data_IF_803250269916
#
_entry.id   IF_803250269916
#
_cell.length_a   1.000
_cell.length_b   1.000
_cell.length_c   1.000
_cell.angle_alpha   90.00
_cell.angle_beta   90.00
_cell.angle_gamma   90.00
#
_symmetry.space_group_name_H-M   'P 1'
#
loop_
_entity.id
_entity.type
_entity.pdbx_description
1 polymer ?
#
# COMPACT_ATOMS: atom_id res chain seq x y z
N UNK A 1 1.21 -17.44 2.96
CA UNK A 1 2.11 -17.22 2.37
C UNK A 1 2.61 -15.81 1.13
N UNK A 2 3.13 -15.32 1.64
CA UNK A 2 3.31 -13.61 0.50
C UNK A 2 2.99 -13.93 -1.13
N UNK A 3 1.77 -13.48 -1.03
CA UNK A 3 1.34 -13.27 -2.57
C UNK A 3 1.85 -12.84 -3.29
N UNK A 4 2.44 -14.00 -4.41
CA UNK A 4 3.91 -14.15 -4.83
C UNK A 4 4.05 -13.32 -6.19
N UNK A 5 2.86 -12.45 -6.60
CA UNK A 5 2.99 -11.67 -8.10
C UNK A 5 2.34 -10.38 -7.62
N UNK A 6 1.83 -10.18 -6.73
CA UNK A 6 1.36 -8.54 -6.22
C UNK A 6 1.99 -7.92 -6.09
N UNK A 7 1.83 -6.43 -6.36
CA UNK A 7 2.26 -5.12 -6.03
C UNK A 7 2.22 -4.43 -5.04
N UNK A 8 2.67 -3.54 -4.51
CA UNK A 8 2.14 -2.93 -2.39
C UNK A 8 2.33 -1.57 -3.23
N UNK A 9 1.37 -0.81 -2.80
CA UNK A 9 1.21 0.90 -2.76
C UNK A 9 2.83 1.60 -2.05
N UNK A 10 3.32 2.37 -2.85
CA UNK A 10 4.15 2.88 -1.92
C UNK A 10 3.83 4.42 -1.77
N UNK A 11 4.17 4.99 -0.55
CA UNK A 11 4.16 6.15 0.19
C UNK A 11 5.25 7.01 -0.94
N UNK A 12 4.53 8.52 -0.91
CA UNK A 12 5.33 8.97 -1.63
C UNK A 12 6.17 9.84 -0.67
N UNK A 13 7.09 8.95 -0.47
CA UNK A 13 8.39 9.54 0.72
C UNK A 13 9.62 9.67 -0.25
N UNK A 14 10.32 10.60 -0.48
CA UNK A 14 11.75 10.81 -0.82
C UNK A 14 13.00 9.82 -0.31
N UNK A 15 13.11 9.48 0.52
CA UNK A 15 13.73 8.41 1.34
C UNK A 15 13.39 7.17 0.98
N UNK A 16 11.82 7.02 1.14
CA UNK A 16 11.66 5.87 0.32
C UNK A 16 12.31 5.51 -1.44
N UNK A 17 11.89 6.36 -2.18
CA UNK A 17 12.58 6.61 -3.41
C UNK A 17 14.00 6.41 -3.63
N UNK A 18 14.83 7.27 -2.90
CA UNK A 18 15.97 7.18 -2.16
C UNK A 18 16.50 6.16 -2.31
N UNK A 19 16.00 5.14 -1.62
CA UNK A 19 16.46 3.61 -0.99
C UNK A 19 16.09 2.82 -2.08
N UNK A 20 14.81 2.95 -2.85
CA UNK A 20 14.71 2.22 -4.05
C UNK A 20 15.41 2.45 -5.09
N UNK A 21 16.01 2.95 -5.47
CA UNK A 21 16.90 3.24 -6.61
C UNK A 21 18.15 2.88 -5.85
N UNK A 22 18.57 2.92 -4.63
CA UNK A 22 20.07 2.26 -4.06
C UNK A 22 19.56 0.65 -4.55
N UNK A 23 18.30 0.35 -4.43
CA UNK A 23 18.11 -1.21 -4.57
C UNK A 23 18.04 -1.62 -5.99
N UNK A 24 17.75 -0.68 -6.87
CA UNK A 24 17.81 -1.15 -8.50
C UNK A 24 19.14 -1.00 -8.59
N UNK A 25 20.25 -0.71 -7.92
CA UNK A 25 21.82 -0.45 -8.09
C UNK A 25 21.75 0.56 -8.82
N UNK A 26 20.75 1.75 -8.80
CA UNK A 26 21.24 3.07 -9.26
C UNK A 26 22.23 4.08 -8.50
N UNK A 27 23.35 4.18 -8.86
CA UNK A 27 24.79 5.15 -7.60
C UNK A 27 24.36 6.49 -8.37
N UNK A 28 24.66 7.29 -7.55
CA UNK A 28 25.03 9.29 -7.79
C UNK A 28 23.81 9.91 -8.13
N UNK A 29 22.73 9.04 -7.56
CA UNK A 29 21.60 10.14 -7.73
C UNK A 29 20.34 10.19 -6.00
N UNK A 30 19.96 10.44 -5.64
CA UNK A 30 18.58 10.67 -4.91
C UNK A 30 17.59 11.60 -5.10
N UNK A 31 16.46 11.65 -4.29
CA UNK A 31 15.31 12.06 -4.59
C UNK A 31 14.82 12.93 -3.32
N UNK A 32 14.44 14.03 -3.55
CA UNK A 32 14.35 15.68 -2.62
C UNK A 32 12.68 15.94 -3.33
N UNK A 33 12.26 15.73 -1.80
CA UNK A 33 10.61 17.12 -1.63
C UNK A 33 10.88 18.07 -2.11
N UNK A 34 9.97 19.01 -2.75
CA UNK A 34 9.66 19.96 -3.25
C UNK A 34 8.68 20.99 -2.52
N UNK A 35 8.47 21.50 -1.58
CA UNK A 35 7.42 22.09 -0.81
C UNK A 35 7.27 23.28 -1.88
N UNK A 36 8.48 23.92 -2.64
CA UNK A 36 7.75 25.06 -3.94
C UNK A 36 8.66 24.77 -5.24
N UNK A 37 8.13 25.08 -5.90
CA UNK A 37 8.66 25.30 -7.34
C UNK A 37 9.73 26.32 -7.72
N UNK A 38 10.01 27.34 -6.38
CA UNK A 38 11.08 28.24 -6.25
C UNK A 38 12.43 27.61 -5.10
N UNK A 39 11.96 26.58 -4.93
CA UNK A 39 13.62 25.88 -3.77
C UNK A 39 14.53 25.48 -4.55
N UNK A 40 15.65 26.83 -4.48
CA UNK A 40 16.70 26.83 -5.05
C UNK A 40 17.40 25.45 -4.37
N UNK A 41 17.26 25.35 -3.28
CA UNK A 41 18.12 24.91 -2.74
C UNK A 41 17.98 23.20 -2.72
N UNK A 42 16.54 22.92 -3.03
CA UNK A 42 15.85 21.54 -3.36
C UNK A 42 16.18 21.05 -4.66
N UNK A 43 16.20 22.19 -5.75
CA UNK A 43 16.60 21.86 -7.38
C UNK A 43 18.14 22.36 -7.70
N UNK A 44 19.14 21.57 -6.83
CA UNK A 44 20.62 21.80 -6.91
C UNK A 44 20.55 20.86 -8.56
N UNK A 45 20.94 21.26 -9.36
CA UNK A 45 21.16 21.34 -10.41
C UNK A 45 22.28 20.59 -10.83
N UNK A 46 22.37 19.45 -11.78
CA UNK A 46 21.45 19.28 -12.36
C UNK A 46 20.08 19.09 -11.80
N UNK A 47 18.76 19.17 -12.88
CA UNK A 47 17.88 18.32 -11.98
C UNK A 47 17.44 17.63 -13.20
N UNK A 48 16.97 16.00 -13.40
CA UNK A 48 16.95 14.90 -13.93
C UNK A 48 15.65 15.14 -14.80
N UNK A 49 15.08 14.85 -13.46
CA UNK A 49 13.20 14.90 -13.86
C UNK A 49 12.49 14.98 -12.40
N UNK A 50 11.40 15.27 -12.74
CA UNK A 50 10.13 15.28 -11.29
C UNK A 50 8.99 14.55 -11.24
N UNK A 51 8.97 14.20 -10.23
CA UNK A 51 8.04 13.16 -10.00
C UNK A 51 6.79 14.02 -9.45
N UNK A 52 5.62 13.77 -9.84
CA UNK A 52 4.32 14.52 -9.45
C UNK A 52 3.52 13.56 -9.24
N UNK A 53 2.48 13.60 -7.80
CA UNK A 53 1.56 13.00 -7.37
C UNK A 53 0.64 13.25 -7.05
N UNK A 54 -0.54 12.99 -7.65
CA UNK A 54 -2.18 13.60 -7.28
C UNK A 54 -3.21 13.13 -7.58
N UNK A 55 -4.16 13.39 -6.98
CA UNK A 55 -5.27 12.47 -6.99
C UNK A 55 -6.32 12.46 -8.90
N UNK A 56 -6.33 10.95 -8.73
CA UNK A 56 -6.21 10.77 -10.08
C UNK A 56 -7.55 11.02 -10.51
N UNK A 57 -8.18 11.56 -11.25
CA UNK A 57 -9.65 11.79 -11.85
C UNK A 57 -10.33 11.81 -13.65
N UNK A 58 -10.54 10.98 -13.83
CA UNK A 58 -11.21 10.47 -14.83
C UNK A 58 -11.41 11.60 -15.65
N UNK A 59 -11.11 11.40 -16.66
CA UNK A 59 -11.06 12.33 -17.75
C UNK A 59 -9.69 13.75 -17.89
N UNK A 60 -9.03 13.39 -16.95
CA UNK A 60 -7.23 14.03 -16.89
C UNK A 60 -6.83 13.64 -18.72
N UNK A 61 -7.24 14.63 -19.28
CA UNK A 61 -6.30 14.78 -20.51
C UNK A 61 -5.04 15.22 -20.28
N UNK A 62 -4.07 15.85 -19.50
CA UNK A 62 -2.91 16.33 -19.36
C UNK A 62 -2.80 17.36 -20.05
N UNK A 63 -1.36 18.34 -19.77
CA UNK A 63 -1.90 19.45 -20.43
C UNK A 63 -0.05 19.31 -21.48
N UNK A 64 -0.17 18.64 -22.18
CA UNK A 64 0.71 18.35 -23.44
C UNK A 64 -0.09 17.78 -24.93
N UNK A 65 0.59 17.70 -25.93
CA UNK A 65 0.34 16.84 -27.39
C UNK A 65 1.24 15.42 -27.16
N UNK A 66 0.49 14.81 -27.41
CA UNK A 66 0.94 13.09 -27.62
C UNK A 66 2.14 12.91 -28.71
N UNK A 67 3.29 12.22 -28.73
CA UNK A 67 4.60 12.07 -29.00
C UNK A 67 4.98 10.76 -29.44
N UNK A 68 4.98 10.29 -30.54
CA UNK A 68 5.52 8.87 -30.56
C UNK A 68 7.03 8.78 -31.44
N UNK A 69 7.60 9.67 -30.97
CA UNK A 69 9.51 9.82 -31.01
C UNK A 69 10.30 8.62 -30.82
N UNK A 70 10.70 7.80 -31.36
CA UNK A 70 11.53 6.52 -31.11
C UNK A 70 12.75 6.91 -29.98
N UNK A 71 13.01 8.18 -29.73
CA UNK A 71 13.85 7.68 -28.75
C UNK A 71 13.39 8.17 -27.51
N UNK A 72 12.18 8.30 -27.00
CA UNK A 72 11.63 8.02 -26.13
C UNK A 72 11.52 7.16 -25.20
N UNK A 73 12.22 6.51 -24.01
CA UNK A 73 11.45 5.38 -23.38
C UNK A 73 10.44 5.75 -22.59
N UNK A 74 9.74 4.36 -22.99
CA UNK A 74 8.42 4.95 -22.18
C UNK A 74 7.91 3.96 -22.10
N UNK A 75 7.44 3.07 -20.83
CA UNK A 75 6.58 2.00 -20.18
C UNK A 75 5.12 2.20 -20.04
N UNK A 76 3.84 1.62 -20.29
CA UNK A 76 2.83 1.73 -20.04
C UNK A 76 2.22 0.72 -18.81
N UNK A 77 2.06 1.45 -17.83
CA UNK A 77 1.40 0.46 -16.89
C UNK A 77 0.41 -0.42 -17.15
N UNK A 78 0.72 -1.94 -16.94
CA UNK A 78 0.00 -3.03 -17.29
C UNK A 78 -0.86 -3.94 -15.61
N UNK A 79 0.05 -3.13 -14.89
CA UNK A 79 -0.74 -3.76 -13.46
C UNK A 79 -1.23 -2.27 -12.08
N UNK A 80 -1.69 -3.06 -11.26
CA UNK A 80 -2.47 -1.92 -10.18
C UNK A 80 -1.05 -1.82 -9.20
N UNK A 81 -0.66 -0.28 -8.81
CA UNK A 81 0.19 -0.02 -7.36
C UNK A 81 1.67 -0.01 -8.19
N UNK A 82 1.79 -0.73 -9.62
CA UNK A 82 3.37 -0.21 -9.95
C UNK A 82 3.96 1.25 -9.89
N UNK A 83 2.86 2.03 -9.77
CA UNK A 83 2.96 3.28 -10.56
C UNK A 83 4.07 4.25 -10.05
N UNK A 84 4.49 4.25 -8.93
CA UNK A 84 5.93 4.56 -8.12
C UNK A 84 7.05 3.82 -9.41
N UNK A 85 7.10 2.93 -8.69
CA UNK A 85 8.28 2.00 -9.49
C UNK A 85 8.47 2.78 -11.50
N UNK A 86 7.28 2.53 -11.45
CA UNK A 86 6.99 3.24 -13.39
C UNK A 86 7.47 4.45 -13.73
N UNK A 87 6.79 5.75 -12.73
CA UNK A 87 7.26 6.40 -12.81
C UNK A 87 8.89 7.09 -12.73
N UNK A 88 9.09 6.05 -11.42
CA UNK A 88 10.85 6.25 -11.40
C UNK A 88 11.64 5.90 -12.63
N UNK A 89 10.82 4.43 -12.85
CA UNK A 89 11.70 3.87 -14.23
C UNK A 89 11.95 4.55 -15.62
N UNK A 90 10.64 5.41 -15.60
CA UNK A 90 10.26 5.64 -17.31
C UNK A 90 11.25 6.94 -16.74
N UNK A 91 11.45 7.78 -15.80
CA UNK A 91 12.80 9.11 -15.89
C UNK A 91 13.89 8.44 -16.32
N UNK A 92 14.48 7.27 -15.35
CA UNK A 92 15.73 7.08 -14.92
C UNK A 92 15.69 6.67 -16.85
N UNK A 93 15.30 6.10 -17.18
CA UNK A 93 15.31 5.20 -18.51
C UNK A 93 15.63 6.59 -19.83
N UNK A 94 15.43 7.47 -19.92
CA UNK A 94 16.01 8.79 -20.45
C UNK A 94 16.40 9.98 -20.06
N UNK A 95 17.94 9.10 -18.63
CA UNK A 95 18.73 10.54 -18.19
C UNK A 95 19.71 10.12 -18.88
N UNK A 96 20.78 11.09 -19.69
CA UNK A 96 21.35 11.23 -20.90
C UNK A 96 22.81 11.37 -20.22
N UNK A 97 23.18 11.65 -18.85
CA UNK A 97 23.88 11.96 -18.28
C UNK A 97 25.17 10.84 -17.97
N UNK A 98 25.83 10.97 -18.68
CA UNK A 98 27.41 9.84 -18.57
C UNK A 98 28.05 9.30 -16.76
N UNK A 99 27.68 11.03 -16.23
CA UNK A 99 27.63 10.26 -14.59
C UNK A 99 26.90 9.30 -13.97
N UNK A 100 25.60 9.49 -14.83
CA UNK A 100 24.20 8.97 -13.90
C UNK A 100 24.98 6.77 -13.75
N UNK A 101 24.98 6.08 -13.24
CA UNK A 101 25.12 4.64 -13.52
C UNK A 101 23.54 3.82 -13.27
N UNK A 102 23.39 3.53 -13.84
CA UNK A 102 21.39 2.92 -13.92
C UNK A 102 22.12 1.62 -13.16
N UNK A 103 23.38 0.86 -13.11
CA UNK A 103 23.50 -0.77 -12.46
C UNK A 103 23.10 -1.50 -13.48
N UNK A 104 23.61 -2.76 -13.23
CA UNK A 104 23.09 -4.07 -14.03
C UNK A 104 21.74 -4.16 -14.60
N UNK A 105 21.24 -3.95 -13.36
CA UNK A 105 19.44 -4.71 -13.34
C UNK A 105 18.79 -3.83 -14.22
N UNK A 106 19.01 -2.49 -14.06
CA UNK A 106 18.34 -1.52 -14.89
C UNK A 106 18.69 -1.31 -16.67
N UNK A 107 20.33 -1.16 -16.60
CA UNK A 107 20.97 -1.42 -17.59
C UNK A 107 20.20 -2.94 -18.67
N UNK A 108 20.31 -3.44 -18.36
CA UNK A 108 19.68 -5.01 -19.29
C UNK A 108 18.32 -5.03 -19.11
N UNK A 109 17.33 -4.56 -18.26
CA UNK A 109 16.27 -4.17 -18.70
C UNK A 109 15.88 -3.21 -19.56
N UNK A 110 17.05 -2.04 -20.03
CA UNK A 110 16.93 -1.00 -20.94
C UNK A 110 17.61 -1.69 -22.26
N UNK A 111 18.47 -2.35 -22.07
CA UNK A 111 18.96 -2.86 -23.53
C UNK A 111 17.69 -4.12 -24.29
N UNK A 112 16.97 -4.55 -23.59
CA UNK A 112 16.22 -5.78 -23.75
C UNK A 112 15.23 -5.54 -24.01
N UNK A 113 14.85 -3.94 -23.66
CA UNK A 113 13.33 -3.68 -23.43
C UNK A 113 13.33 -2.46 -24.81
N UNK A 114 14.43 -1.82 -25.14
CA UNK A 114 14.61 -0.61 -25.88
C UNK A 114 13.33 -0.79 -27.44
N UNK A 115 13.55 -1.50 -27.68
CA UNK A 115 12.90 -2.22 -29.58
C UNK A 115 11.59 -2.28 -29.15
N UNK A 116 11.10 -2.53 -28.19
CA UNK A 116 9.73 -2.85 -27.59
C UNK A 116 8.50 -1.44 -27.39
N UNK A 117 7.67 -2.03 -28.17
CA UNK A 117 6.07 -1.08 -27.41
C UNK A 117 6.50 -0.63 -26.34
N UNK A 118 5.32 0.29 -25.88
CA UNK A 118 5.46 0.58 -24.70
C UNK A 118 4.76 -0.42 -23.56
N UNK A 119 3.73 -0.60 -24.37
CA UNK A 119 2.75 -2.00 -23.58
C UNK A 119 3.59 -3.07 -23.06
N UNK A 120 4.21 -3.66 -24.07
CA UNK A 120 5.54 -4.50 -23.73
C UNK A 120 6.54 -4.16 -23.35
N UNK A 121 7.31 -3.02 -23.04
CA UNK A 121 7.81 -2.84 -22.08
C UNK A 121 7.43 -2.71 -20.89
N UNK A 122 6.24 -2.26 -20.35
CA UNK A 122 5.13 -2.50 -19.23
C UNK A 122 5.24 -3.71 -18.15
N UNK A 123 4.78 -4.77 -19.63
CA UNK A 123 4.45 -6.18 -19.04
C UNK A 123 5.82 -6.79 -18.80
N UNK A 124 7.16 -6.77 -19.35
CA UNK A 124 8.72 -6.72 -19.05
C UNK A 124 9.08 -6.15 -17.69
N UNK A 125 8.62 -4.68 -17.48
CA UNK A 125 8.71 -4.36 -16.09
C UNK A 125 8.15 -4.93 -15.00
N UNK A 126 6.95 -5.06 -15.13
CA UNK A 126 6.03 -5.93 -14.34
C UNK A 126 6.24 -7.47 -13.78
N UNK A 127 6.92 -8.27 -14.90
CA UNK A 127 7.28 -9.47 -14.61
C UNK A 127 8.92 -9.52 -14.13
N UNK A 128 9.50 -8.61 -13.70
CA UNK A 128 10.58 -8.72 -13.42
C UNK A 128 10.77 -8.73 -11.71
N UNK A 129 10.93 -10.00 -11.72
CA UNK A 129 11.37 -10.29 -9.91
C UNK A 129 12.34 -9.38 -9.37
N UNK A 130 13.08 -9.21 -9.78
CA UNK A 130 14.50 -8.31 -8.53
C UNK A 130 13.53 -6.83 -8.90
N UNK A 131 13.53 -6.14 -9.49
CA UNK A 131 12.19 -5.01 -9.57
C UNK A 131 11.14 -5.19 -8.83
N UNK A 132 10.16 -6.25 -8.87
CA UNK A 132 9.21 -5.86 -8.05
C UNK A 132 9.47 -6.43 -6.44
N UNK A 133 11.06 -7.11 -6.50
CA UNK A 133 11.27 -7.45 -5.07
C UNK A 133 12.18 -6.06 -4.48
N UNK A 134 12.26 -5.32 -4.76
CA UNK A 134 13.09 -4.16 -4.46
C UNK A 134 11.64 -3.28 -4.32
N UNK A 135 10.46 -3.14 -5.15
CA UNK A 135 9.14 -2.63 -4.86
C UNK A 135 9.22 -2.87 -3.41
N UNK A 136 8.65 -4.30 -3.08
CA UNK A 136 7.74 -4.83 -2.50
C UNK A 136 8.61 -5.06 -1.00
N UNK A 137 9.95 -4.53 -1.29
CA UNK A 137 10.35 -4.52 -0.12
C UNK A 137 10.30 -3.12 0.76
N UNK A 138 9.70 -2.43 0.41
CA UNK A 138 8.69 -0.81 0.97
C UNK A 138 7.12 -1.05 1.18
N UNK A 139 6.89 -2.13 1.14
CA UNK A 139 5.53 -2.84 1.45
C UNK A 139 5.40 -2.37 2.64
N UNK A 140 4.25 -1.19 3.02
CA UNK A 140 3.93 -1.50 4.51
C UNK A 140 3.23 -2.92 4.81
N UNK A 141 3.87 -3.38 6.18
CA UNK A 141 3.20 -4.80 6.42
C UNK A 141 1.40 -4.62 6.74
N UNK A 142 0.88 -5.01 5.99
CA UNK A 142 -0.72 -5.23 6.25
C UNK A 142 -0.67 -6.39 7.52
N UNK A 143 -1.48 -5.22 8.32
CA UNK A 143 -0.97 -5.90 10.32
C UNK A 143 -2.13 -7.30 10.26
N UNK A 144 -3.15 -7.39 9.07
CA UNK A 144 -4.12 -8.33 9.35
C UNK A 144 -4.95 -8.69 7.71
N UNK A 145 -4.33 -10.05 6.48
CA UNK A 145 -5.10 -9.76 5.71
C UNK A 145 -7.13 -9.89 6.06
N UNK A 146 -7.34 -8.93 6.30
CA UNK A 146 -8.98 -8.82 6.22
C UNK A 146 -9.20 -8.28 5.18
N UNK A 147 -9.79 -8.60 4.47
CA UNK A 147 -10.82 -8.89 3.32
C UNK A 147 -11.73 -7.72 3.34
N UNK A 148 -11.94 -6.66 3.90
CA UNK A 148 -12.72 -5.94 4.35
C UNK A 148 -13.24 -4.95 3.10
N UNK A 149 -14.18 -6.12 2.56
CA UNK A 149 -14.97 -5.28 1.25
C UNK A 149 -16.08 -4.55 1.81
N UNK A 150 -15.46 -3.31 1.98
CA UNK A 150 -16.28 -2.03 2.36
C UNK A 150 -15.30 -1.08 3.04
N UNK A 151 -14.11 -0.69 2.82
CA UNK A 151 -13.30 0.61 2.80
C UNK A 151 -14.27 1.08 1.83
N UNK A 152 -14.61 2.62 1.97
CA UNK A 152 -14.59 3.66 0.93
C UNK A 152 -13.33 3.74 0.41
N UNK A 153 -13.89 4.00 -1.00
CA UNK A 153 -13.23 3.92 -1.91
C UNK A 153 -11.71 4.53 -2.16
N UNK A 154 -10.43 3.87 -1.68
CA UNK A 154 -9.61 4.30 -1.22
C UNK A 154 -9.02 5.47 -2.58
N UNK A 155 -9.08 6.84 -2.48
CA UNK A 155 -8.54 7.49 -2.84
C UNK A 155 -7.22 7.33 -3.84
N UNK A 156 -7.68 7.17 -5.13
CA UNK A 156 -6.53 6.74 -6.35
C UNK A 156 -5.69 7.93 -6.45
N UNK A 157 -4.65 8.00 -6.01
CA UNK A 157 -3.68 8.88 -5.83
C UNK A 157 -2.70 8.29 -7.60
N UNK A 158 -1.79 8.85 -8.10
CA UNK A 158 -0.91 8.84 -9.38
C UNK A 158 -0.03 9.54 -9.59
N UNK A 159 0.92 8.71 -10.07
CA UNK A 159 2.13 8.90 -9.99
C UNK A 159 2.34 9.67 -11.76
N UNK A 160 2.88 10.46 -11.72
CA UNK A 160 3.72 10.57 -13.31
C UNK A 160 5.19 11.69 -13.51
N UNK A 161 5.93 11.62 -14.22
CA UNK A 161 6.75 12.06 -14.33
C UNK A 161 6.94 12.82 -15.53
N UNK A 162 7.92 14.21 -15.13
CA UNK A 162 8.59 15.21 -16.01
C UNK A 162 9.84 15.01 -16.28
N UNK A 163 9.90 14.72 -17.64
CA UNK A 163 11.73 14.86 -18.09
C UNK A 163 12.18 15.21 -18.99
N UNK A 164 13.38 16.28 -19.40
CA UNK A 164 14.01 17.02 -20.30
C UNK A 164 14.57 15.60 -21.61
N UNK A 165 14.30 15.71 -22.33
CA UNK A 165 14.74 14.91 -23.71
C UNK A 165 14.82 15.79 -24.75
N UNK A 166 15.93 15.94 -25.05
CA UNK A 166 16.41 16.56 -25.93
C UNK A 166 16.39 18.04 -26.26
N UNK A 167 15.74 18.78 -26.59
CA UNK A 167 15.28 20.33 -26.83
C UNK A 167 13.64 20.13 -26.34
N UNK A 168 13.04 19.32 -25.62
CA UNK A 168 11.45 19.08 -25.42
C UNK A 168 11.80 19.20 -23.87
N UNK A 169 10.04 19.08 -23.27
CA UNK A 169 10.11 18.60 -21.74
C UNK A 169 8.74 17.71 -22.08
N UNK A 170 8.90 16.13 -21.03
CA UNK A 170 7.73 15.42 -21.63
C UNK A 170 7.26 14.44 -20.04
N UNK A 171 5.86 15.07 -20.33
CA UNK A 171 5.02 13.55 -19.07
C UNK A 171 4.95 13.08 -19.51
N UNK A 172 5.44 12.05 -19.01
CA UNK A 172 5.37 10.25 -18.76
C UNK A 172 4.60 9.79 -17.56
N UNK A 173 3.39 9.67 -18.24
CA UNK A 173 2.12 9.09 -17.61
C UNK A 173 2.18 7.53 -17.72
N UNK A 174 2.42 6.60 -17.17
CA UNK A 174 1.93 5.27 -17.05
C UNK A 174 0.60 4.59 -17.77
N UNK A 175 -0.41 5.69 -16.91
CA UNK A 175 -1.88 5.47 -17.20
C UNK A 175 -2.28 5.28 -18.72
N UNK A 176 -1.47 5.97 -19.72
CA UNK A 176 -1.32 6.43 -21.38
C UNK A 176 -0.65 5.84 -21.98
N UNK A 177 -1.02 5.53 -23.53
CA UNK A 177 -0.51 4.84 -24.46
C UNK A 177 0.71 5.39 -24.86
N UNK A 178 0.83 6.75 -24.59
CA UNK A 178 1.98 7.85 -25.03
C UNK A 178 2.31 8.66 -24.67
N UNK A 179 3.80 9.15 -24.17
CA UNK A 179 4.20 10.29 -23.33
C UNK A 179 3.70 11.55 -24.25
N UNK A 180 3.77 12.62 -23.32
CA UNK A 180 3.36 13.67 -23.24
C UNK A 180 4.32 15.09 -23.95
N UNK A 181 4.41 15.93 -24.61
CA UNK A 181 5.25 17.17 -25.33
C UNK A 181 4.70 17.57 -24.13
N UNK A 182 4.90 18.78 -23.24
CA UNK A 182 4.43 19.15 -22.56
C UNK A 182 4.97 20.95 -22.65
N UNK A 183 6.54 21.13 -22.49
CA UNK A 183 6.97 22.51 -22.90
C UNK A 183 8.49 21.89 -24.14
N UNK A 184 8.47 23.36 -24.79
CA UNK A 184 9.69 23.56 -25.28
C UNK A 184 11.12 23.42 -24.37
N UNK A 185 12.41 23.26 -24.47
CA UNK A 185 13.39 23.63 -23.88
C UNK A 185 14.54 23.97 -24.80
N UNK A 186 14.60 25.26 -24.74
CA UNK A 186 15.89 25.71 -25.90
C UNK A 186 17.57 25.61 -25.09
N UNK A 187 18.65 25.37 -25.95
CA UNK A 187 19.52 25.25 -25.38
C UNK A 187 20.05 25.94 -24.38
N UNK A 188 20.75 25.57 -23.21
CA UNK A 188 21.17 26.89 -22.40
C UNK A 188 19.79 26.77 -20.92
N UNK A 189 18.74 26.66 -21.77
CA UNK A 189 17.75 26.88 -20.68
C UNK A 189 17.50 26.01 -19.23
N UNK A 190 16.68 26.44 -18.28
CA UNK A 190 16.15 25.40 -16.80
C UNK A 190 14.98 25.04 -17.81
N UNK A 191 15.24 24.07 -17.53
CA UNK A 191 13.67 23.16 -18.15
C UNK A 191 12.62 23.05 -17.21
N UNK A 192 13.05 23.29 -15.62
CA UNK A 192 12.36 23.56 -14.44
C UNK A 192 11.31 24.45 -14.46
N UNK A 193 11.81 25.73 -14.91
CA UNK A 193 11.06 26.74 -15.14
C UNK A 193 10.00 27.25 -16.41
N UNK A 194 10.66 26.38 -17.13
CA UNK A 194 9.67 25.60 -18.84
C UNK A 194 8.07 24.90 -18.05
N UNK A 195 8.39 23.71 -17.14
CA UNK A 195 7.86 23.17 -16.81
C UNK A 195 6.42 23.77 -15.49
N UNK A 196 7.59 24.49 -14.59
CA UNK A 196 6.41 25.07 -13.52
C UNK A 196 5.31 25.40 -14.01
N UNK A 197 4.53 26.22 -14.84
CA UNK A 197 3.40 27.07 -15.47
C UNK A 197 2.22 25.47 -15.49
N UNK A 198 2.94 24.55 -16.34
CA UNK A 198 2.06 23.65 -16.89
C UNK A 198 1.73 22.70 -15.57
N UNK A 199 2.58 22.37 -14.21
CA UNK A 199 2.44 21.88 -13.05
C UNK A 199 1.43 22.82 -12.05
N UNK A 200 1.51 23.87 -12.09
CA UNK A 200 0.95 24.74 -11.28
C UNK A 200 -0.87 25.03 -11.90
N UNK A 201 -0.58 24.92 -13.11
CA UNK A 201 -1.89 25.04 -13.82
C UNK A 201 -3.07 23.79 -13.82
N UNK A 202 -1.86 22.38 -13.62
CA UNK A 202 -2.13 21.57 -13.25
C UNK A 202 -2.81 20.95 -11.83
N UNK A 203 -2.43 22.08 -10.91
CA UNK A 203 -2.45 21.51 -9.30
C UNK A 203 -4.18 22.57 -9.27
N UNK A 204 -3.86 23.59 -10.06
CA UNK A 204 -5.55 24.94 -10.48
C UNK A 204 -6.34 24.14 -10.66
N UNK A 205 -6.57 23.21 -11.55
CA UNK A 205 -7.88 22.13 -11.70
C UNK A 205 -8.39 21.50 -10.35
N UNK A 206 -7.53 21.58 -9.19
CA UNK A 206 -8.64 20.78 -8.43
C UNK A 206 -9.18 21.96 -7.50
N UNK A 207 -10.10 21.41 -6.41
CA UNK A 207 -11.19 22.07 -5.77
C UNK A 207 -10.11 23.28 -4.94
N UNK A 208 -10.46 24.31 -4.95
CA UNK A 208 -9.97 25.79 -3.87
C UNK A 208 -9.96 24.66 -2.46
N UNK A 209 -8.41 24.23 -1.94
CA UNK A 209 -8.83 23.48 -0.16
C UNK A 209 -7.89 22.13 -0.67
N UNK A 210 -8.41 21.73 -2.18
CA UNK A 210 -7.46 20.29 -2.19
C UNK A 210 -5.71 20.27 -2.40
N UNK A 211 -5.39 20.12 -0.94
CA UNK A 211 -3.76 20.31 -0.51
C UNK A 211 -3.04 18.89 -0.97
N UNK A 212 -3.87 18.08 -1.49
CA UNK A 212 -3.14 16.51 -1.60
C UNK A 212 -2.22 15.99 -2.78
N UNK A 213 -1.25 16.83 -3.14
CA UNK A 213 -0.11 16.90 -3.89
C UNK A 213 1.09 16.08 -3.44
N UNK A 214 1.97 16.00 -3.76
CA UNK A 214 3.05 15.51 -3.88
C UNK A 214 4.15 15.85 -4.76
N UNK A 215 5.46 16.54 -4.72
CA UNK A 215 5.89 16.89 -5.97
C UNK A 215 7.58 16.66 -5.31
N UNK A 216 8.53 15.82 -6.11
CA UNK A 216 9.54 15.44 -5.85
C UNK A 216 11.03 15.55 -6.95
N UNK A 217 12.07 15.70 -6.40
CA UNK A 217 13.11 15.80 -7.79
C UNK A 217 13.78 14.93 -7.32
N UNK A 218 14.44 14.37 -8.63
CA UNK A 218 15.60 12.90 -9.08
C UNK A 218 16.85 14.16 -9.45
N UNK A 219 17.50 14.25 -8.78
CA UNK A 219 18.92 15.08 -8.31
C UNK A 219 20.27 14.28 -7.82
N UNK A 220 21.13 14.60 -8.69
CA UNK A 220 22.66 14.16 -8.24
C UNK A 220 22.44 13.96 -6.51
N UNK A 221 23.53 12.80 -6.17
CA UNK A 221 24.03 12.81 -4.80
C UNK A 221 24.54 14.00 -4.41
N UNK A 222 23.89 14.98 -3.19
CA UNK A 222 23.93 15.81 -2.96
C UNK A 222 25.23 15.79 -1.65
N UNK A 223 25.96 14.58 -1.16
CA UNK A 223 26.45 14.61 -0.08
C UNK A 223 28.25 14.29 -1.11
N UNK A 224 28.01 13.50 -2.59
CA UNK A 224 29.17 13.47 -3.26
C UNK A 224 29.12 14.65 -3.92
N UNK A 225 28.68 15.61 -4.37
CA UNK A 225 28.95 17.13 -5.00
C UNK A 225 28.94 17.84 -3.69
N UNK A 226 28.81 18.03 -3.19
CA UNK A 226 29.55 18.98 -1.91
C UNK A 226 30.76 18.43 -1.21
N UNK A 227 31.08 16.86 -1.48
CA UNK A 227 32.84 16.68 -1.24
C UNK A 227 33.44 16.71 -2.52
N UNK A 228 32.54 16.65 -3.43
CA UNK A 228 33.60 16.87 -4.85
C UNK A 228 33.68 18.83 -4.90
N UNK A 229 33.03 19.11 -4.80
CA UNK A 229 33.10 20.89 -4.55
C UNK A 229 34.43 21.34 -3.15
N UNK A 230 34.07 20.59 -1.98
CA UNK A 230 34.54 20.65 -0.97
C UNK A 230 36.48 20.78 -1.26
N UNK A 231 36.73 19.25 -1.81
CA UNK A 231 37.85 19.03 -2.36
C UNK A 231 38.00 19.79 -3.49
N UNK A 232 38.03 20.39 -4.09
CA UNK A 232 38.34 21.46 -5.31
C UNK A 232 38.43 23.05 -4.48
N UNK A 233 37.35 23.21 -3.67
CA UNK A 233 38.01 24.15 -2.56
C UNK A 233 39.42 24.33 -2.32
N UNK A 234 39.38 23.16 -1.11
CA UNK A 234 40.49 22.77 -0.46
C UNK A 234 41.70 23.23 -1.15
N UNK A 235 42.01 22.11 -2.57
CA UNK A 235 43.01 22.75 -3.44
C UNK A 235 43.06 24.10 -3.82
N UNK A 236 42.27 24.79 -4.02
CA UNK A 236 42.41 26.49 -4.29
C UNK A 236 42.64 27.21 -3.71
N UNK A 237 42.30 26.48 -1.99
CA UNK A 237 42.54 27.46 -0.80
C UNK A 237 44.57 27.97 -0.79
N UNK A 238 44.92 28.52 -1.51
CA UNK A 238 46.44 28.55 -1.40
C UNK A 238 46.87 29.77 -0.17
N UNK A 239 45.89 30.98 -0.47
CA UNK A 239 45.69 32.06 0.36
C UNK A 239 45.00 32.01 1.84
N UNK A 240 44.22 30.70 2.04
CA UNK A 240 43.28 30.91 3.51
C UNK A 240 42.39 31.74 3.83
N UNK A 241 42.03 31.89 2.59
CA UNK A 241 40.77 32.93 2.17
C UNK A 241 39.72 32.36 1.95
N UNK A 242 40.06 30.43 1.95
CA UNK A 242 38.34 30.28 1.51
C UNK A 242 37.77 29.40 2.84
N UNK A 243 38.51 29.48 3.70
CA UNK A 243 38.17 29.25 5.92
C UNK A 243 36.53 28.71 5.83
N UNK A 244 35.85 29.77 5.45
CA UNK A 244 34.41 30.25 5.56
C UNK A 244 33.66 29.31 4.67
N UNK A 245 33.71 29.34 3.46
CA UNK A 245 33.39 28.41 2.61
C UNK A 245 33.28 27.44 2.74
N UNK A 246 34.60 26.57 2.92
CA UNK A 246 34.72 25.08 3.79
C UNK A 246 34.19 24.58 4.73
N UNK A 247 33.90 25.66 5.49
CA UNK A 247 33.23 25.37 7.18
C UNK A 247 31.92 24.51 6.89
N UNK A 248 31.09 26.29 5.71
CA UNK A 248 29.72 26.02 5.19
C UNK A 248 29.64 24.67 4.47
N UNK A 249 30.50 23.96 3.59
CA UNK A 249 30.51 22.99 2.73
C UNK A 249 30.56 21.55 3.62
N UNK A 250 31.60 21.94 4.75
CA UNK A 250 31.44 20.80 6.08
C UNK A 250 30.24 20.47 6.54
N UNK A 251 29.52 21.83 6.95
CA UNK A 251 28.51 21.23 7.77
C UNK A 251 27.13 21.22 6.99
N UNK A 252 27.00 21.41 5.58
CA UNK A 252 26.08 20.97 4.55
C UNK A 252 26.32 19.41 4.21
N UNK A 253 27.93 19.19 4.30
CA UNK A 253 28.10 17.24 3.82
C UNK A 253 27.03 17.11 5.24
N UNK A 254 27.73 17.38 6.59
CA UNK A 254 27.10 16.21 7.86
C UNK A 254 25.80 16.57 7.62
N UNK A 255 24.91 17.72 7.75
CA UNK A 255 23.40 17.76 7.70
C UNK A 255 22.94 17.15 6.38
N UNK A 256 23.14 16.76 5.36
CA UNK A 256 22.87 15.45 4.24
C UNK A 256 23.67 13.87 4.85
N UNK A 257 24.48 14.10 5.40
CA UNK A 257 24.59 12.97 6.36
C UNK A 257 23.48 12.70 7.44
N UNK A 258 22.85 13.00 8.23
CA UNK A 258 21.96 13.11 9.04
C UNK A 258 20.48 12.52 8.47
N UNK A 259 20.18 13.64 7.53
CA UNK A 259 19.35 13.10 6.62
C UNK A 259 19.35 11.76 5.98
N UNK A 260 20.04 11.23 5.57
CA UNK A 260 19.96 10.18 5.08
C UNK A 260 20.12 9.00 6.57
N UNK A 261 20.60 9.25 7.32
CA UNK A 261 20.56 8.53 8.58
C UNK A 261 18.74 8.54 9.11
N UNK A 262 18.67 9.46 9.35
CA UNK A 262 17.17 9.68 9.36
C UNK A 262 16.04 8.80 8.35
N UNK A 263 16.16 8.98 7.29
CA UNK A 263 15.32 8.33 5.96
C UNK A 263 16.05 6.39 6.10
N UNK A 264 17.12 6.33 6.57
CA UNK A 264 17.30 4.70 6.99
C UNK A 264 16.86 4.73 8.24
N UNK A 265 16.22 5.18 9.27
CA UNK A 265 15.68 4.88 10.14
C UNK A 265 14.33 4.92 10.41
N UNK A 266 14.09 5.80 9.20
CA UNK A 266 12.37 5.86 9.13
C UNK A 266 12.24 4.70 8.34
N UNK A 267 12.76 4.35 7.33
CA UNK A 267 12.24 2.67 6.44
C UNK A 267 12.65 1.93 7.11
N UNK A 268 13.51 1.78 8.43
CA UNK A 268 13.70 0.43 9.19
C UNK A 268 12.78 0.42 10.10
N UNK A 269 11.42 1.44 10.57
CA UNK A 269 10.20 1.69 11.46
C UNK A 269 9.24 1.27 10.04
N UNK A 270 8.90 1.70 8.86
CA UNK A 270 8.17 1.03 7.92
C UNK A 270 7.76 -0.14 7.71
N UNK A 271 9.46 -0.64 8.22
CA UNK A 271 9.33 -1.96 7.44
C UNK A 271 8.96 -3.46 8.37
N UNK A 272 9.07 -2.45 9.97
CA UNK A 272 9.13 -3.18 11.27
C UNK A 272 7.86 -3.46 11.62
N UNK A 273 7.49 -4.89 11.90
CA UNK A 273 6.10 -5.86 12.09
C UNK A 273 5.97 -5.31 13.76
N UNK A 274 4.84 -4.58 13.58
CA UNK A 274 4.73 -3.84 15.05
C UNK A 274 3.79 -5.25 15.68
N UNK A 275 3.01 -6.15 15.05
CA UNK A 275 2.13 -6.79 15.82
C UNK A 275 2.72 -7.61 16.71
N UNK A 276 3.38 -7.97 17.04
CA UNK A 276 3.91 -8.45 18.20
C UNK A 276 4.18 -7.86 19.35
N UNK A 277 4.50 -6.57 19.16
CA UNK A 277 4.96 -5.16 20.25
C UNK A 277 3.54 -4.67 20.77
N UNK A 278 2.62 -4.69 20.03
CA UNK A 278 1.75 -3.85 19.68
C UNK A 278 0.77 -5.51 20.76
N UNK A 279 0.39 -6.45 20.64
CA UNK A 279 -0.01 -7.67 21.27
C UNK A 279 0.56 -7.85 22.69
N UNK A 280 1.70 -7.60 23.16
CA UNK A 280 2.10 -7.66 24.36
C UNK A 280 1.80 -6.23 24.98
N UNK A 281 2.10 -4.90 24.58
CA UNK A 281 1.62 -4.21 25.11
C UNK A 281 0.42 -4.38 25.52
N UNK A 282 -0.49 -4.63 24.48
CA UNK A 282 -2.45 -5.09 25.04
C UNK A 282 -2.43 -5.75 26.56
N UNK A 283 -1.30 -7.47 26.38
CA UNK A 283 -1.43 -7.95 27.79
C UNK A 283 -1.36 -7.40 28.66
N UNK A 284 0.02 -6.62 29.12
CA UNK A 284 0.84 -5.99 29.70
C UNK A 284 -0.63 -5.13 30.50
N UNK A 285 -1.25 -4.48 29.61
CA UNK A 285 -2.07 -3.24 30.04
C UNK A 285 -3.59 -3.97 30.89
N UNK A 286 -3.72 -5.01 30.26
CA UNK A 286 -4.55 -5.78 30.90
C UNK A 286 -4.31 -6.51 32.34
N UNK A 287 -3.21 -6.96 31.88
CA UNK A 287 -2.54 -7.45 33.45
C UNK A 287 -1.98 -6.74 34.71
N UNK A 288 -2.43 -5.24 34.52
CA UNK A 288 -2.25 -4.04 35.14
C UNK A 288 -3.63 -3.61 35.29
N UNK A 289 -4.59 -4.55 34.58
CA UNK A 289 -5.96 -3.42 35.03
C UNK A 289 -6.10 -2.25 34.08
N UNK A 290 -5.58 -1.56 33.12
CA UNK A 290 -5.22 -0.35 32.80
C UNK A 290 -5.90 -0.06 31.59
N UNK A 291 -5.96 -1.57 30.82
CA UNK A 291 -6.67 -1.66 29.91
C UNK A 291 -8.01 -1.29 29.28
N UNK A 292 -8.87 -1.51 30.14
CA UNK A 292 -10.25 -1.08 29.70
C UNK A 292 -10.80 0.49 30.15
N UNK A 293 -9.75 0.99 31.78
CA UNK A 293 -9.54 2.66 31.76
C UNK A 293 -9.32 3.19 30.08
N UNK A 294 -8.37 2.93 30.07
CA UNK A 294 -7.93 3.71 28.49
C UNK A 294 -8.41 3.64 27.61
N UNK A 295 -8.98 2.17 27.23
CA UNK A 295 -10.19 2.53 26.24
C UNK A 295 -11.25 3.07 26.25
N UNK A 296 -12.17 2.82 27.64
CA UNK A 296 -13.22 4.01 27.97
C UNK A 296 -12.91 5.44 27.84
N UNK A 297 -11.93 6.12 27.89
CA UNK A 297 -11.59 7.18 27.99
C UNK A 297 -10.75 7.47 26.52
N UNK A 298 -10.28 6.34 25.76
CA UNK A 298 -10.71 6.73 24.37
C UNK A 298 -11.59 6.81 23.90
N UNK A 299 -12.86 6.11 23.95
CA UNK A 299 -13.93 6.06 23.12
C UNK A 299 -15.05 7.34 23.77
N UNK A 300 -14.57 8.05 24.85
CA UNK A 300 -15.17 9.21 25.52
C UNK A 300 -14.68 10.29 24.46
N UNK A 301 -13.26 10.79 24.45
CA UNK A 301 -12.51 11.24 23.48
C UNK A 301 -12.85 11.41 22.05
N UNK A 302 -12.89 10.23 21.81
CA UNK A 302 -13.80 10.08 19.90
C UNK A 302 -15.15 10.46 20.37
N UNK A 303 -15.82 10.31 21.10
CA UNK A 303 -17.50 11.30 21.27
C UNK A 303 -17.33 12.19 21.85
N UNK A 304 -16.43 12.77 22.22
CA UNK A 304 -16.06 14.82 22.06
C UNK A 304 -15.65 15.10 21.20
N UNK A 305 -14.47 14.36 20.75
CA UNK A 305 -14.39 14.86 18.99
C UNK A 305 -15.49 15.26 18.20
N UNK A 306 -16.22 13.67 17.97
CA UNK A 306 -17.60 14.14 17.18
C UNK A 306 -18.58 15.20 17.70
N UNK A 307 -18.78 15.54 19.00
CA UNK A 307 -19.52 16.70 19.49
C UNK A 307 -18.99 17.85 19.89
N UNK A 308 -17.96 18.28 18.69
CA UNK A 308 -17.04 19.90 18.91
C UNK A 308 -18.19 20.60 17.93
N UNK A 309 -18.56 21.60 18.41
CA UNK A 309 -19.94 22.26 17.60
C UNK A 309 -18.87 22.98 16.87
N UNK A 310 -19.02 23.03 15.58
CA UNK A 310 -18.10 24.18 14.70
C UNK A 310 -18.75 25.77 14.86
N UNK A 311 -17.52 26.04 16.18
CA UNK A 311 -17.64 27.62 16.21
C UNK A 311 -18.99 27.89 16.92
N UNK A 312 -18.48 28.57 18.44
CA UNK A 312 -19.47 29.36 19.18
C UNK A 312 -19.70 30.43 17.97
N UNK A 313 -21.14 31.08 18.09
CA UNK A 313 -21.65 32.43 18.03
C UNK A 313 -21.28 33.31 18.72
N UNK A 314 -20.08 34.16 18.34
CA UNK A 314 -19.43 35.36 19.36
C UNK A 314 -20.69 36.37 19.98
N UNK A 315 -20.68 36.64 20.67
CA UNK A 315 -21.41 37.55 21.05
C UNK A 315 -21.56 38.59 20.83
N UNK A 316 -23.12 39.68 20.36
CA UNK A 316 -23.41 40.78 19.28
C UNK A 316 -22.73 41.82 19.50
N UNK A 317 -21.59 42.02 20.07
CA UNK A 317 -20.66 43.45 20.46
C UNK A 317 -19.51 43.60 19.70
N UNK A 318 -19.13 43.12 18.52
CA UNK A 318 -17.81 43.55 17.79
C UNK A 318 -18.21 43.11 16.39
N UNK A 319 -19.02 44.25 15.87
CA UNK A 319 -19.38 44.29 14.51
C UNK A 319 -17.74 45.24 13.72
N UNK A 320 -16.85 44.07 13.40
CA UNK A 320 -15.96 44.77 12.27
C UNK A 320 -16.32 44.43 10.81
N UNK A 321 -16.85 45.87 10.15
CA UNK A 321 -17.13 45.55 8.48
C UNK A 321 -16.07 45.50 7.90
N UNK A 322 -16.87 43.77 7.13
CA UNK A 322 -16.47 43.96 6.13
C UNK A 322 -17.51 43.22 5.03
N UNK A 323 -17.03 43.74 3.61
CA UNK A 323 -18.05 44.44 2.67
C UNK A 323 -18.96 42.94 2.45
N UNK A 324 -20.67 43.65 2.02
CA UNK A 324 -21.31 42.71 1.47
C UNK A 324 -21.56 42.90 0.10
N UNK A 325 -21.16 41.82 -0.72
CA UNK A 325 -22.03 41.93 -1.70
C UNK A 325 -21.07 40.31 -2.26
N UNK A 326 -21.51 39.36 -2.23
CA UNK A 326 -21.88 38.54 -3.57
C UNK A 326 -22.01 36.93 -2.64
N UNK A 327 -23.27 36.64 -1.62
CA UNK A 327 -23.84 34.95 -1.75
C UNK A 327 -24.96 35.07 -2.19
N UNK A 328 -25.56 34.18 -3.20
CA UNK A 328 -26.61 33.50 -2.91
C UNK A 328 -27.18 32.67 -1.63
N UNK A 329 -28.28 33.36 -0.83
CA UNK A 329 -28.56 32.72 -0.05
C UNK A 329 -29.50 31.54 -0.18
N UNK A 330 -28.76 30.88 0.36
CA UNK A 330 -29.08 29.38 1.08
C UNK A 330 -30.06 29.85 2.78
N UNK A 331 -31.19 29.32 2.38
CA UNK A 331 -31.94 29.76 3.43
C UNK A 331 -31.90 28.76 5.00
N UNK A 332 -31.90 29.58 6.20
CA UNK A 332 -31.76 28.92 7.41
C UNK A 332 -32.23 27.45 7.65
N UNK A 333 -33.87 27.27 7.11
CA UNK A 333 -34.39 26.58 7.33
C UNK A 333 -34.24 25.13 6.40
N UNK A 334 -33.43 25.38 4.88
CA UNK A 334 -32.70 24.28 4.57
C UNK A 334 -31.20 23.74 5.11
N UNK A 335 -30.53 24.40 5.85
CA UNK A 335 -29.42 24.15 6.69
C UNK A 335 -29.72 23.19 7.81
N UNK A 336 -30.77 23.64 8.84
CA UNK A 336 -31.80 22.85 9.47
C UNK A 336 -32.05 20.86 8.56
N UNK A 337 -32.69 21.18 8.31
CA UNK A 337 -33.10 20.25 7.23
C UNK A 337 -32.12 19.23 7.05
N UNK A 338 -30.90 19.57 6.04
CA UNK A 338 -29.81 19.08 5.97
C UNK A 338 -28.97 18.21 7.29
N UNK A 339 -29.01 19.43 8.16
CA UNK A 339 -28.36 18.82 9.69
C UNK A 339 -28.72 17.68 9.95
N UNK A 340 -30.69 17.77 10.01
CA UNK A 340 -31.67 16.62 10.19
C UNK A 340 -31.13 15.49 9.75
N UNK A 341 -31.37 15.42 8.21
CA UNK A 341 -30.76 14.92 7.42
C UNK A 341 -29.99 14.03 7.45
N UNK A 342 -28.58 14.95 7.66
CA UNK A 342 -27.41 13.94 8.31
C UNK A 342 -27.25 13.78 9.56
N UNK A 343 -27.53 14.11 10.42
CA UNK A 343 -27.81 13.13 11.56
C UNK A 343 -28.68 11.64 11.68
N UNK A 344 -29.77 11.75 11.01
CA UNK A 344 -30.77 10.36 10.36
C UNK A 344 -29.86 9.76 9.89
N UNK A 345 -29.19 9.78 8.91
CA UNK A 345 -27.79 9.35 8.15
C UNK A 345 -26.70 8.90 8.98
N UNK A 346 -26.08 9.57 10.06
CA UNK A 346 -25.47 9.31 10.79
C UNK A 346 -25.47 7.96 11.53
N UNK A 347 -27.08 7.77 12.41
CA UNK A 347 -27.89 7.49 12.96
C UNK A 347 -27.61 5.83 12.43
N UNK A 348 -27.93 5.70 11.14
CA UNK A 348 -28.76 4.31 10.35
C UNK A 348 -27.47 3.98 10.41
N UNK A 349 -25.90 4.39 9.98
CA UNK A 349 -24.71 3.90 9.68
C UNK A 349 -23.68 3.65 11.08
N UNK A 350 -24.31 3.99 11.95
CA UNK A 350 -23.70 3.97 13.52
C UNK A 350 -24.76 2.06 14.07
N UNK A 351 -25.96 1.88 13.76
CA UNK A 351 -26.95 1.41 13.39
C UNK A 351 -26.33 -0.35 12.85
N UNK A 352 -26.20 -0.10 11.65
CA UNK A 352 -24.89 -1.23 10.67
C UNK A 352 -23.57 -1.39 11.09
N UNK A 353 -23.00 -0.48 11.38
CA UNK A 353 -22.32 -0.95 12.12
C UNK A 353 -22.22 -1.71 12.79
N UNK A 354 -22.88 -1.34 14.14
CA UNK A 354 -23.05 -2.39 15.77
C UNK A 354 -23.73 -3.85 15.07
N UNK A 355 -24.65 -3.43 13.90
CA UNK A 355 -25.27 -4.98 13.05
C UNK A 355 -24.13 -5.49 12.63
N UNK A 356 -23.29 -5.59 11.63
CA UNK A 356 -21.95 -5.82 11.52
C UNK A 356 -20.91 -6.20 12.36
N UNK A 357 -20.88 -5.62 13.16
CA UNK A 357 -19.79 -6.19 14.25
C UNK A 357 -20.49 -7.57 15.39
N UNK A 358 -21.87 -7.48 15.11
CA UNK A 358 -22.43 -8.42 15.81
C UNK A 358 -22.40 -9.41 15.19
N UNK A 359 -22.60 -8.99 13.95
CA UNK A 359 -22.54 -10.40 12.82
C UNK A 359 -21.23 -11.03 13.19
N UNK A 360 -20.09 -10.65 13.21
CA UNK A 360 -18.80 -10.58 13.00
C UNK A 360 -17.82 -11.37 14.36
N UNK A 361 -18.92 -11.05 16.00
CA UNK A 361 -18.90 -11.78 16.95
C UNK A 361 -19.51 -13.48 16.39
N UNK A 362 -20.81 -13.12 16.21
CA UNK A 362 -21.48 -14.22 15.68
C UNK A 362 -20.71 -15.45 14.81
N UNK A 363 -20.03 -15.22 14.01
CA UNK A 363 -18.96 -15.51 13.48
C UNK A 363 -17.66 -16.34 13.92
N UNK A 364 -17.07 -15.51 14.87
CA UNK A 364 -16.31 -15.84 15.54
C UNK A 364 -16.45 -17.31 16.58
N UNK A 365 -17.88 -16.67 16.99
CA UNK A 365 -17.97 -17.78 18.09
C UNK A 365 -18.19 -19.29 17.31
N UNK A 366 -19.05 -19.00 16.17
CA UNK A 366 -18.64 -20.05 14.97
C UNK A 366 -17.66 -20.78 14.82
N UNK A 367 -17.12 -19.73 14.52
CA UNK A 367 -15.69 -20.93 13.90
C UNK A 367 -15.00 -21.59 15.22
N UNK A 368 -15.04 -20.65 16.21
CA UNK A 368 -14.45 -21.21 17.73
C UNK A 368 -14.70 -22.40 17.98
N UNK A 369 -16.01 -22.44 18.01
CA UNK A 369 -17.11 -24.03 18.24
C UNK A 369 -16.58 -24.94 17.20
N UNK A 370 -16.61 -24.50 15.68
CA UNK A 370 -15.94 -25.15 14.84
C UNK A 370 -14.41 -25.93 14.76
N UNK A 371 -13.76 -24.66 15.70
CA UNK A 371 -12.34 -25.56 15.98
C UNK A 371 -11.80 -26.67 17.30
N UNK A 372 -12.87 -26.26 18.04
CA UNK A 372 -13.10 -27.26 19.13
C UNK A 372 -13.55 -28.82 18.60
N UNK A 373 -14.44 -28.33 18.04
CA UNK A 373 -15.40 -29.82 17.14
C UNK A 373 -14.13 -30.53 16.40
N UNK A 374 -13.43 -29.79 16.03
CA UNK A 374 -12.23 -30.49 14.95
C UNK A 374 -10.64 -31.29 16.10
N UNK A 375 -11.02 -29.94 17.40
CA UNK A 375 -10.11 -30.58 17.93
C UNK A 375 -10.31 -32.13 19.25
N UNK A 376 -11.79 -31.73 19.36
CA UNK A 376 -12.39 -33.34 20.43
C UNK A 376 -12.32 -34.39 18.87
N UNK A 377 -12.88 -34.02 17.88
CA UNK A 377 -12.92 -35.17 16.90
C UNK A 377 -11.71 -36.07 16.43
N UNK A 378 -10.61 -35.43 16.69
CA UNK A 378 -9.03 -35.59 16.03
C UNK A 378 -8.49 -36.46 17.47
N UNK A 379 -9.07 -35.63 18.52
CA UNK A 379 -8.66 -36.51 19.73
C UNK A 379 -9.47 -37.78 20.15
N UNK A 380 -10.55 -38.22 19.56
CA UNK A 380 -11.26 -38.88 19.38
C UNK A 380 -10.48 -40.42 19.12
N UNK A 381 -10.39 -39.79 17.37
CA UNK A 381 -9.77 -40.59 16.66
C UNK A 381 -8.19 -41.18 16.66
N UNK A 382 -7.99 -40.48 17.83
CA UNK A 382 -6.50 -40.85 18.15
C UNK A 382 -6.84 -41.89 19.27
N UNK A 383 -7.63 -41.77 20.15
CA UNK A 383 -8.24 -42.28 21.25
C UNK A 383 -8.31 -43.95 20.17
N UNK A 384 -9.33 -43.16 19.67
CA UNK A 384 -9.96 -45.22 18.06
C UNK A 384 -8.78 -45.64 18.03
N UNK A 385 -7.32 -45.30 17.53
CA UNK A 385 -6.20 -45.68 16.92
C UNK A 385 -5.50 -46.20 17.78
N UNK A 386 -5.39 -45.84 19.16
CA UNK A 386 -4.45 -46.14 20.20
C UNK A 386 -5.61 -47.29 20.85
N UNK A 387 -6.26 -47.91 20.97
CA UNK A 387 -7.21 -48.95 21.43
C UNK A 387 -6.92 -50.58 20.95
N UNK A 388 -5.95 -50.35 19.92
CA UNK A 388 -4.73 -51.70 19.55
C UNK A 388 -4.16 -52.57 21.03
N UNK A 389 -3.79 -51.56 21.98
CA UNK A 389 -3.02 -51.95 22.69
C UNK A 389 -3.73 -51.98 24.53
N UNK A 390 -4.74 -51.76 24.53
CA UNK A 390 -5.30 -51.26 25.93
C UNK A 390 -6.59 -52.93 26.45
N UNK A 391 -6.08 -53.34 27.34
CA UNK A 391 -6.54 -54.71 28.17
C UNK A 391 -8.82 -54.31 28.62
N UNK A 392 -9.13 -53.22 28.39
CA UNK A 392 -10.08 -52.77 28.52
C UNK A 392 -11.28 -52.64 27.34
N UNK A 393 -10.58 -52.04 26.28
CA UNK A 393 -11.58 -52.03 25.58
C UNK A 393 -10.89 -52.19 24.05
N UNK A 394 -11.37 -52.83 23.11
CA UNK A 394 -10.91 -53.87 21.61
C UNK A 394 -11.47 -53.36 20.82
N UNK A 395 -11.49 -53.52 19.32
CA UNK A 395 -12.49 -53.37 18.34
C UNK A 395 -12.43 -54.99 17.97
N UNK A 396 -13.48 -55.18 17.24
CA UNK A 396 -14.00 -56.80 16.50
C UNK A 396 -14.28 -55.84 14.89
N UNK A 397 -14.36 -56.90 14.41
CA UNK A 397 -14.88 -57.24 13.04
C UNK A 397 -15.75 -57.83 12.38
N UNK A 398 -16.52 -58.41 13.69
CA UNK A 398 -18.16 -59.10 13.46
C UNK A 398 -18.59 -58.18 14.22
N UNK A 399 -20.07 -58.17 13.41
CA UNK A 399 -20.88 -57.20 14.07
C UNK A 399 -21.53 -57.55 15.22
N UNK A 400 -22.40 -57.17 16.59
CA UNK A 400 -22.56 -57.51 17.59
C UNK A 400 -23.62 -58.71 17.75
N UNK A 401 -24.32 -58.73 16.44
CA UNK A 401 -25.12 -60.03 16.59
C UNK A 401 -24.48 -60.92 15.97
N UNK A 402 -23.27 -61.10 15.35
CA UNK A 402 -22.49 -62.29 15.22
C UNK A 402 -21.61 -62.91 16.37
N UNK A 403 -21.66 -61.98 17.64
CA UNK A 403 -20.54 -62.49 18.73
C UNK A 403 -21.89 -63.70 18.86
N UNK A 404 -20.60 -64.83 19.46
CA UNK A 404 -21.65 -65.88 19.85
C UNK A 404 -22.16 -66.18 21.80
N UNK A 405 -21.25 -64.66 21.82
CA UNK A 405 -22.16 -64.93 23.67
C UNK A 405 -23.20 -63.52 23.79
N UNK A 406 -24.21 -63.68 24.06
CA UNK A 406 -24.96 -62.98 24.23
C UNK A 406 -24.92 -61.91 25.60
N UNK A 407 -24.19 -62.08 26.48
CA UNK A 407 -23.91 -61.09 27.64
C UNK A 407 -22.94 -59.85 26.52
N UNK A 408 -22.39 -60.22 25.64
CA UNK A 408 -21.13 -59.32 25.20
C UNK A 408 -22.43 -58.26 24.30
N UNK A 409 -23.35 -58.57 23.70
CA UNK A 409 -24.18 -57.54 23.11
C UNK A 409 -24.07 -56.53 24.17
N UNK A 410 -24.55 -56.43 25.41
CA UNK A 410 -24.40 -55.41 26.33
C UNK A 410 -23.90 -54.88 26.68
N UNK A 411 -22.50 -54.61 26.01
CA UNK A 411 -20.81 -54.57 26.42
C UNK A 411 -20.43 -53.36 24.91
N UNK A 412 -21.81 -53.32 23.83
CA UNK A 412 -21.28 -52.91 22.50
C UNK A 412 -20.98 -51.30 22.98
N UNK A 413 -20.47 -50.38 22.79
CA UNK A 413 -20.31 -49.48 22.81
C UNK A 413 -20.25 -48.18 21.70
N UNK A 414 -20.40 -49.22 19.92
CA UNK A 414 -20.38 -48.38 18.88
C UNK A 414 -20.27 -49.03 17.94
N UNK A 415 -20.26 -48.52 16.42
CA UNK A 415 -19.49 -49.17 15.21
C UNK A 415 -19.06 -47.74 14.57
N UNK A 416 -17.64 -48.15 13.88
CA UNK A 416 -17.72 -46.85 12.82
C UNK A 416 -16.60 -47.53 11.99
N UNK A 417 -16.66 -46.61 10.94
CA UNK A 417 -16.22 -46.81 9.62
C UNK A 417 -14.86 -45.79 9.41
N UNK A 418 -14.03 -46.43 8.90
CA UNK A 418 -12.41 -45.99 8.50
C UNK A 418 -12.54 -45.19 7.68
N UNK A 419 -12.50 -43.88 7.17
CA UNK A 419 -12.43 -43.49 6.23
C UNK A 419 -11.25 -43.14 5.42
N UNK A 420 -11.16 -42.84 3.77
CA UNK A 420 -9.67 -43.09 3.22
C UNK A 420 -8.99 -42.00 3.63
N UNK A 421 -9.22 -40.83 4.46
CA UNK A 421 -8.29 -39.89 5.46
C UNK A 421 -7.69 -40.36 6.87
N UNK A 422 -8.00 -41.85 6.92
CA UNK A 422 -7.69 -42.06 8.65
C UNK A 422 -8.57 -41.83 9.67
N UNK A 423 -9.75 -41.00 9.13
CA UNK A 423 -10.60 -40.69 10.06
C UNK A 423 -11.39 -41.48 10.54
N UNK A 424 -12.72 -41.26 11.62
CA UNK A 424 -13.60 -42.90 12.13
C UNK A 424 -14.69 -42.28 11.93
N UNK A 425 -15.88 -42.56 11.01
CA UNK A 425 -17.18 -41.73 11.15
C UNK A 425 -18.38 -43.15 11.85
N UNK A 426 -18.69 -43.08 12.71
CA UNK A 426 -19.97 -43.61 13.38
C UNK A 426 -21.06 -43.67 12.47
N UNK A 427 -21.36 -45.30 12.57
CA UNK A 427 -22.24 -45.72 11.90
C UNK A 427 -23.56 -44.79 11.04
N UNK A 428 -24.06 -44.45 12.39
CA UNK A 428 -25.68 -43.39 12.22
C UNK A 428 -24.94 -42.17 11.66
N UNK A 429 -23.91 -41.77 11.22
CA UNK A 429 -23.50 -40.84 10.21
C UNK A 429 -23.23 -40.56 8.60
N UNK A 430 -22.45 -41.88 8.65
CA UNK A 430 -22.43 -42.26 7.04
C UNK A 430 -22.77 -42.08 6.01
N UNK A 431 -24.37 -41.72 6.13
CA UNK A 431 -24.97 -41.12 5.19
C UNK A 431 -24.68 -40.09 4.73
N UNK A 432 -24.31 -39.23 6.44
CA UNK A 432 -23.99 -37.68 5.58
C UNK A 432 -23.16 -37.62 5.16
N UNK A 433 -21.65 -38.27 5.79
CA UNK A 433 -20.56 -37.79 5.29
C UNK A 433 -20.05 -38.39 3.74
N UNK A 434 -21.02 -39.33 3.22
CA UNK A 434 -21.01 -39.76 2.04
C UNK A 434 -21.53 -38.86 1.21
N UNK A 435 -22.81 -37.99 1.76
CA UNK A 435 -23.35 -36.95 1.04
C UNK A 435 -22.28 -35.43 1.06
N UNK A 436 -21.88 -35.39 2.01
CA UNK A 436 -20.68 -34.03 1.91
C UNK A 436 -19.64 -34.29 1.05
N UNK A 437 -19.03 -35.65 1.45
CA UNK A 437 -18.18 -36.14 0.02
C UNK A 437 -18.37 -36.25 -1.09
N UNK A 438 -19.39 -36.51 -1.80
CA UNK A 438 -20.01 -36.48 -3.15
C UNK A 438 -20.16 -34.80 -3.59
N UNK A 439 -20.77 -34.03 -2.37
CA UNK A 439 -20.63 -32.51 -2.81
C UNK A 439 -19.95 -32.12 -3.19
N UNK A 440 -18.22 -32.42 -2.15
CA UNK A 440 -17.28 -31.77 -2.31
C UNK A 440 -16.42 -32.62 -4.06
N UNK A 441 -16.56 -33.52 -4.13
CA UNK A 441 -16.29 -33.94 -5.67
C UNK A 441 -16.42 -33.48 -6.97
N UNK A 442 -18.34 -33.19 -6.78
CA UNK A 442 -18.95 -32.00 -7.84
C UNK A 442 -18.15 -30.63 -7.94
N UNK A 443 -18.07 -30.38 -6.62
CA UNK A 443 -17.46 -29.11 -6.61
C UNK A 443 -15.94 -29.03 -7.29
N UNK A 444 -15.03 -29.63 -7.31
CA UNK A 444 -13.71 -29.94 -7.65
C UNK A 444 -13.60 -30.57 -9.17
N UNK A 445 -14.82 -31.12 -9.56
CA UNK A 445 -15.07 -31.69 -10.70
C UNK A 445 -15.29 -30.05 -11.66
N UNK A 446 -16.40 -29.28 -11.25
CA UNK A 446 -16.88 -28.17 -11.70
C UNK A 446 -15.74 -26.87 -11.74
N UNK A 447 -14.42 -27.38 -10.89
CA UNK A 447 -13.73 -26.74 -10.61
C UNK A 447 -12.64 -27.00 -11.92
N UNK A 448 -12.24 -28.38 -12.14
CA UNK A 448 -11.60 -28.61 -12.85
C UNK A 448 -11.73 -28.39 -14.47
N UNK A 449 -12.90 -27.98 -14.87
CA UNK A 449 -13.58 -27.77 -16.04
C UNK A 449 -13.26 -26.18 -16.30
N UNK A 450 -13.08 -25.26 -15.65
CA UNK A 450 -12.33 -23.88 -16.22
C UNK A 450 -13.77 -23.17 -16.79
N UNK A 451 -14.52 -22.66 -15.80
CA UNK A 451 -15.01 -21.64 -15.58
C UNK A 451 -15.26 -20.79 -14.41
N UNK A 452 -14.88 -19.65 -14.24
CA UNK A 452 -15.23 -18.74 -12.73
C UNK A 452 -15.98 -18.76 -11.76
N UNK A 453 -15.97 -18.46 -10.49
CA UNK A 453 -15.70 -18.32 -9.37
C UNK A 453 -17.06 -19.04 -8.60
N UNK A 454 -16.24 -19.73 -7.29
CA UNK A 454 -17.29 -20.01 -6.35
C UNK A 454 -18.40 -18.99 -5.65
N UNK A 455 -19.62 -19.76 -6.32
CA UNK A 455 -21.19 -19.56 -5.99
C UNK A 455 -21.21 -19.99 -4.55
N UNK A 456 -20.94 -19.73 -3.47
CA UNK A 456 -21.41 -20.26 -2.61
C UNK A 456 -23.18 -19.79 -2.43
N UNK A 457 -23.84 -20.40 -2.99
CA UNK A 457 -25.46 -19.76 -2.95
C UNK A 457 -26.46 -20.69 -1.72
N UNK A 458 -26.75 -19.34 -1.39
CA UNK A 458 -27.95 -19.04 -0.35
C UNK A 458 -28.21 -20.34 0.63
#
# INVERSE_FOLDING_TARGET
>A
MADAGNWCLIESDPGVFTEMLRGFGVDGLQVEELYSLDDDKALMKPVYGLIFLFKWRQGDDGNGTQSSKPNIFFAQQVIQNACATQALINMLMNVEDPGVKLGPLLSQYKEFAIDMDPSTRGLCLSNSEEIRTVHNSFSRQTLFELDIKGGEAEDNYHFVTYVPIGDKVYELDGLRDLPLEVADRPEGTDWVEAVKPIIQQRMQKFSEGEITFNLMALVPNRKQQYQEMLENLKQANENNELGEQIGDLENAIKDEEKKMEMYKKENNRRRHNYTPFVMELMKILAREGKLVELVNEAFTRAEARINVPLVQSRSEDQRLVTNARQTDKIDADDLVALANQLNSARQLVKGRACDRLKQIADQMEQLHMAARAVLEDAQRDEQLHNKQGSMEKYFSMLAPNEWGYQEKKEEYLGSYRLEYDRSWTPVGEMERKDEEVARLQQILQRNAAGTDRLTWGS
#
